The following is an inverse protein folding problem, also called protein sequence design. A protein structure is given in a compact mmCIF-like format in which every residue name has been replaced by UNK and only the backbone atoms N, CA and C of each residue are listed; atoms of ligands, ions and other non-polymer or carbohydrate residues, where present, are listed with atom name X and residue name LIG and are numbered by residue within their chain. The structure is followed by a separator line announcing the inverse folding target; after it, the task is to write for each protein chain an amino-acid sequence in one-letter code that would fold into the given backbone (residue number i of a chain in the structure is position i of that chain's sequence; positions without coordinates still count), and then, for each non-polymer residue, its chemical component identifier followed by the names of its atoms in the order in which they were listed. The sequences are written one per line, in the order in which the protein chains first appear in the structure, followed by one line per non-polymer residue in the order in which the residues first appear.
data_IF_774606071735
#
_entry.id   IF_774606071735
#
_cell.length_a   1.000
_cell.length_b   1.000
_cell.length_c   1.000
_cell.angle_alpha   90.00
_cell.angle_beta   90.00
_cell.angle_gamma   90.00
#
_symmetry.space_group_name_H-M   'P 1'
#
loop_
_entity.id
_entity.type
_entity.pdbx_description
1 polymer ?
#
# COMPACT_ATOMS: atom_id res chain seq x y z
N UNK A 1 40.66 16.03 85.37
CA UNK A 1 39.89 15.20 86.16
C UNK A 1 38.87 14.43 85.63
N UNK A 2 38.29 13.44 85.61
CA UNK A 2 37.42 12.43 85.29
C UNK A 2 36.78 12.29 83.54
N UNK A 3 37.30 11.40 83.31
CA UNK A 3 35.83 9.89 82.66
C UNK A 3 34.32 10.71 82.45
N UNK A 4 34.11 10.85 81.29
CA UNK A 4 33.03 8.91 80.65
C UNK A 4 33.12 9.02 79.47
N UNK A 5 32.79 7.69 79.02
CA UNK A 5 32.46 6.89 77.72
C UNK A 5 31.02 7.15 77.70
N UNK A 6 30.60 6.67 76.36
CA UNK A 6 29.16 6.21 75.48
C UNK A 6 29.53 6.43 74.05
N UNK A 7 29.59 5.34 73.69
CA UNK A 7 29.46 3.89 72.60
C UNK A 7 28.35 4.84 71.84
N UNK A 8 28.00 4.50 70.23
CA UNK A 8 28.33 3.49 69.86
C UNK A 8 27.18 3.60 68.54
N UNK A 9 27.31 3.48 67.17
CA UNK A 9 28.42 2.86 66.71
C UNK A 9 28.71 3.65 65.15
N UNK A 10 29.95 3.22 64.70
CA UNK A 10 30.51 1.79 63.64
C UNK A 10 29.62 2.38 63.07
N UNK A 11 29.81 2.57 61.52
CA UNK A 11 31.66 2.49 60.84
C UNK A 11 30.85 2.68 59.49
N UNK A 12 31.42 3.46 58.49
CA UNK A 12 32.38 3.82 57.46
C UNK A 12 32.40 2.96 56.25
N UNK A 13 32.34 3.21 55.32
CA UNK A 13 33.43 3.89 54.26
C UNK A 13 32.69 3.53 52.52
N UNK A 14 33.62 4.76 51.87
CA UNK A 14 34.29 5.24 50.91
C UNK A 14 32.76 4.75 49.74
N UNK A 15 32.83 6.09 48.98
CA UNK A 15 32.96 6.46 48.11
C UNK A 15 33.15 5.69 47.24
N UNK A 16 32.91 5.57 46.23
CA UNK A 16 32.96 4.78 44.50
C UNK A 16 32.07 5.82 43.93
N UNK A 17 32.78 6.17 42.71
CA UNK A 17 32.39 6.98 41.51
C UNK A 17 31.64 5.92 40.51
N UNK A 18 30.51 6.62 39.88
CA UNK A 18 29.92 6.25 38.48
C UNK A 18 30.18 7.92 37.97
N UNK A 19 31.31 8.21 36.70
CA UNK A 19 30.51 9.07 35.69
C UNK A 19 29.28 8.62 35.12
N UNK A 20 28.38 9.76 34.37
CA UNK A 20 27.44 9.56 33.67
C UNK A 20 26.22 10.20 33.86
N UNK A 21 25.84 10.90 32.90
CA UNK A 21 24.29 11.41 32.22
C UNK A 21 24.17 12.45 32.89
N UNK A 22 23.99 13.41 31.85
CA UNK A 22 23.72 13.64 30.43
C UNK A 22 23.87 15.37 29.44
N UNK A 23 24.54 14.80 28.55
CA UNK A 23 24.59 15.96 27.65
C UNK A 23 24.15 15.68 26.50
N UNK A 24 23.15 16.91 25.68
CA UNK A 24 22.92 16.10 24.81
C UNK A 24 21.42 15.52 24.34
N UNK A 25 20.43 16.46 24.44
CA UNK A 25 19.44 16.26 23.74
C UNK A 25 19.38 16.08 22.16
N UNK A 26 19.57 14.98 21.38
CA UNK A 26 19.45 14.83 20.20
C UNK A 26 18.16 14.93 19.93
N UNK A 27 17.86 16.07 19.00
CA UNK A 27 16.55 16.40 18.22
C UNK A 27 16.68 15.36 17.23
N UNK A 28 15.79 14.18 17.48
CA UNK A 28 15.58 13.12 16.31
C UNK A 28 14.58 14.21 15.08
N UNK A 29 15.27 14.84 14.26
CA UNK A 29 14.16 15.26 13.16
C UNK A 29 14.18 13.73 12.36
N UNK A 30 12.95 13.24 12.70
CA UNK A 30 12.45 12.00 11.89
C UNK A 30 11.79 13.29 10.37
N UNK A 31 13.05 13.24 9.58
CA UNK A 31 11.97 13.22 8.30
C UNK A 31 11.16 12.12 8.05
N UNK A 32 10.09 12.13 8.20
CA UNK A 32 9.05 11.71 7.91
C UNK A 32 9.33 11.46 6.01
N UNK A 33 9.63 10.49 5.65
CA UNK A 33 10.08 9.94 4.27
C UNK A 33 8.14 9.95 3.65
N UNK A 34 8.01 10.87 3.01
CA UNK A 34 6.61 11.19 2.53
C UNK A 34 7.14 10.33 1.10
N UNK A 35 6.84 8.66 1.27
CA UNK A 35 6.39 8.11 0.33
C UNK A 35 5.71 9.01 -1.03
N UNK A 36 6.02 9.00 -2.14
CA UNK A 36 5.70 9.51 -2.61
C UNK A 36 4.31 8.93 -3.16
N UNK A 37 3.36 10.17 -3.55
CA UNK A 37 2.16 9.82 -3.15
C UNK A 37 2.01 9.13 -5.08
N UNK A 38 2.12 7.35 -5.24
CA UNK A 38 1.85 6.62 -5.78
C UNK A 38 0.49 7.06 -6.44
N UNK A 39 -0.36 6.89 -7.56
CA UNK A 39 -1.30 7.56 -7.90
C UNK A 39 -1.40 5.80 -8.35
N UNK A 40 -2.67 5.35 -7.40
CA UNK A 40 -3.14 4.15 -7.86
C UNK A 40 -3.21 3.33 -9.21
N UNK A 41 -2.83 2.64 -10.05
CA UNK A 41 -2.73 2.12 -11.34
C UNK A 41 -3.94 1.48 -11.57
N UNK A 42 -5.33 1.70 -11.74
CA UNK A 42 -6.23 0.73 -12.22
C UNK A 42 -6.73 -0.09 -14.06
N UNK A 43 -6.43 -1.30 -14.40
CA UNK A 43 -7.34 -1.68 -14.92
C UNK A 43 -8.47 -1.69 -15.86
N UNK A 44 -9.24 -1.30 -16.36
CA UNK A 44 -10.50 -1.75 -16.03
C UNK A 44 -11.06 -2.20 -17.96
N UNK A 45 -11.58 -3.35 -17.93
CA UNK A 45 -11.88 -4.10 -19.09
C UNK A 45 -13.80 -4.27 -18.96
N UNK A 46 -13.58 -3.64 -19.68
CA UNK A 46 -15.59 -4.20 -20.22
C UNK A 46 -15.45 -4.79 -21.45
N UNK A 47 -17.10 -5.84 -21.63
CA UNK A 47 -16.93 -6.91 -22.46
C UNK A 47 -16.98 -6.21 -23.86
N UNK A 48 -17.80 -4.99 -24.04
CA UNK A 48 -18.15 -4.07 -25.05
C UNK A 48 -18.85 -3.06 -25.16
N UNK A 49 -18.23 -2.57 -26.18
CA UNK A 49 -19.58 -0.91 -26.00
C UNK A 49 -19.97 -1.11 -27.46
N UNK A 50 -20.68 -1.91 -27.91
CA UNK A 50 -22.44 -1.71 -28.71
C UNK A 50 -23.17 -1.12 -27.23
N UNK A 51 -23.44 -1.73 -26.47
CA UNK A 51 -24.00 -1.42 -24.86
C UNK A 51 -23.88 -0.46 -24.66
N UNK A 52 -24.45 0.97 -25.34
CA UNK A 52 -24.07 1.74 -24.39
C UNK A 52 -24.33 2.01 -23.06
N UNK A 53 -24.47 1.31 -22.22
CA UNK A 53 -24.49 1.36 -21.02
C UNK A 53 -22.95 0.98 -20.18
N UNK A 54 -22.12 0.30 -20.97
CA UNK A 54 -21.11 -0.03 -20.86
C UNK A 54 -19.85 1.56 -20.32
N UNK A 55 -20.28 1.97 -21.69
CA UNK A 55 -19.40 3.15 -21.62
C UNK A 55 -20.00 4.46 -20.89
N UNK A 56 -21.45 4.52 -21.33
CA UNK A 56 -21.66 5.95 -20.80
C UNK A 56 -22.46 6.07 -19.57
N UNK A 57 -22.20 4.78 -18.80
CA UNK A 57 -23.22 4.55 -17.44
C UNK A 57 -21.92 3.48 -16.53
N UNK A 58 -21.37 2.44 -16.76
CA UNK A 58 -20.59 1.59 -15.82
C UNK A 58 -19.62 2.44 -15.68
N UNK A 59 -18.96 2.39 -17.45
CA UNK A 59 -17.52 3.40 -17.34
C UNK A 59 -17.50 4.74 -16.56
N UNK A 60 -18.14 5.56 -17.02
CA UNK A 60 -18.23 6.99 -16.76
C UNK A 60 -18.47 7.47 -15.40
N UNK A 61 -19.28 6.43 -14.63
CA UNK A 61 -19.30 6.09 -13.20
C UNK A 61 -17.80 6.08 -12.87
N UNK A 62 -17.83 4.88 -12.77
CA UNK A 62 -16.12 3.94 -12.37
C UNK A 62 -14.95 5.19 -12.75
N UNK A 63 -14.68 6.05 -13.79
CA UNK A 63 -13.48 6.82 -13.82
C UNK A 63 -14.17 8.09 -13.14
N UNK A 64 -15.47 8.32 -12.82
CA UNK A 64 -15.41 9.93 -12.28
C UNK A 64 -15.21 9.59 -10.65
N UNK A 65 -15.44 8.54 -10.08
CA UNK A 65 -15.21 8.27 -8.42
C UNK A 65 -14.17 7.53 -8.18
N UNK A 66 -13.57 6.95 -9.45
CA UNK A 66 -11.64 6.74 -9.52
C UNK A 66 -10.86 8.68 -9.76
N UNK A 67 -11.75 9.41 -10.39
CA UNK A 67 -10.55 10.44 -10.37
C UNK A 67 -10.78 11.43 -9.07
N UNK A 68 -11.97 11.28 -8.19
CA UNK A 68 -12.45 12.30 -7.21
C UNK A 68 -11.39 11.33 -5.92
N UNK A 69 -10.92 9.97 -6.71
CA UNK A 69 -9.94 9.36 -5.49
C UNK A 69 -8.50 9.49 -6.19
N UNK A 70 -8.13 10.40 -6.76
CA UNK A 70 -7.01 10.30 -7.71
C UNK A 70 -6.04 9.28 -8.23
N UNK A 71 -7.42 8.28 -8.20
CA UNK A 71 -6.89 6.94 -8.75
C UNK A 71 -6.70 7.02 -10.96
N UNK A 72 -5.71 6.75 -11.20
CA UNK A 72 -5.61 6.77 -12.60
C UNK A 72 -5.91 5.36 -13.14
N UNK A 73 -7.15 5.60 -14.18
CA UNK A 73 -7.82 4.39 -14.92
C UNK A 73 -7.73 3.97 -16.14
N UNK A 74 -6.67 3.27 -16.49
CA UNK A 74 -7.01 2.34 -18.03
C UNK A 74 -7.93 2.06 -18.31
N UNK A 75 -9.22 2.39 -19.05
CA UNK A 75 -9.88 1.65 -19.75
C UNK A 75 -10.00 1.57 -21.56
N UNK A 76 -10.57 -0.55 -21.33
CA UNK A 76 -10.46 -0.68 -22.71
C UNK A 76 -11.91 -1.37 -22.73
N UNK A 77 -12.36 -1.69 -23.90
CA UNK A 77 -13.55 -2.74 -24.14
C UNK A 77 -13.08 -4.08 -25.26
N UNK A 78 -13.38 -5.04 -24.75
CA UNK A 78 -13.15 -6.05 -25.59
C UNK A 78 -13.60 -6.54 -26.62
N UNK A 79 -14.67 -5.62 -26.87
CA UNK A 79 -15.75 -5.96 -28.09
C UNK A 79 -16.35 -7.38 -28.44
N UNK A 80 -16.44 -7.91 -27.18
CA UNK A 80 -17.02 -9.69 -27.41
C UNK A 80 -16.18 -10.56 -27.80
N UNK A 81 -15.03 -10.14 -27.61
CA UNK A 81 -14.08 -10.90 -27.91
C UNK A 81 -13.04 -11.55 -26.83
N UNK A 82 -12.86 -12.69 -26.74
CA UNK A 82 -12.34 -13.40 -25.67
C UNK A 82 -11.15 -13.27 -25.65
N UNK A 83 -10.40 -13.33 -27.03
CA UNK A 83 -8.89 -13.03 -27.22
C UNK A 83 -8.59 -12.24 -27.20
N UNK A 84 -9.27 -11.01 -27.72
CA UNK A 84 -8.88 -9.49 -27.59
C UNK A 84 -8.79 -9.02 -25.60
N UNK A 85 -9.86 -9.80 -25.11
CA UNK A 85 -9.71 -9.63 -23.57
C UNK A 85 -8.50 -10.14 -23.03
N UNK A 86 -7.77 -11.71 -23.19
CA UNK A 86 -7.06 -12.11 -23.03
C UNK A 86 -5.57 -11.21 -23.38
N UNK A 87 -5.48 -10.78 -24.51
CA UNK A 87 -4.18 -9.56 -24.70
C UNK A 87 -4.38 -8.16 -23.60
N UNK A 88 -5.55 -7.96 -23.71
CA UNK A 88 -6.05 -6.73 -22.88
C UNK A 88 -5.29 -7.14 -21.48
N UNK A 89 -5.69 -8.36 -20.99
CA UNK A 89 -5.05 -8.30 -20.13
C UNK A 89 -3.26 -8.20 -19.42
N UNK A 90 -2.99 -9.39 -20.40
CA UNK A 90 -1.67 -9.13 -20.59
C UNK A 90 -0.79 -7.93 -20.93
N UNK A 91 -1.36 -7.41 -21.27
CA UNK A 91 -0.50 -5.92 -21.92
C UNK A 91 -0.81 -4.98 -20.78
N UNK A 92 -2.24 -4.88 -19.44
CA UNK A 92 -2.38 -3.98 -18.82
C UNK A 92 -1.23 -4.24 -17.45
N UNK A 93 -1.25 -5.93 -17.28
CA UNK A 93 -0.14 -6.53 -16.10
C UNK A 93 1.29 -6.20 -16.69
N UNK A 94 1.48 -6.03 -18.21
CA UNK A 94 3.03 -5.29 -18.34
C UNK A 94 2.91 -3.90 -17.96
N UNK A 95 1.88 -3.19 -18.13
CA UNK A 95 1.97 -1.94 -17.95
C UNK A 95 2.21 -1.18 -16.52
N UNK A 96 2.02 -2.66 -15.54
CA UNK A 96 2.53 -2.12 -14.16
C UNK A 96 0.96 -1.67 -13.55
N UNK A 97 -0.70 -2.38 -14.03
CA UNK A 97 -1.52 -1.87 -13.21
C UNK A 97 -1.56 -2.56 -11.69
N UNK A 98 -2.18 -1.71 -10.76
CA UNK A 98 -1.75 -2.55 -9.46
C UNK A 98 -3.01 -2.91 -9.26
N UNK A 99 -3.94 -2.76 -9.88
CA UNK A 99 -5.37 -3.34 -9.70
C UNK A 99 -6.41 -3.81 -11.27
N UNK A 100 -6.77 -4.64 -11.33
CA UNK A 100 -7.59 -5.39 -12.47
C UNK A 100 -8.76 -5.29 -11.95
N UNK A 101 -9.69 -4.27 -12.78
CA UNK A 101 -11.01 -4.75 -13.05
C UNK A 101 -11.91 -5.17 -14.11
N UNK A 102 -12.16 -6.44 -13.87
CA UNK A 102 -12.53 -7.51 -15.15
C UNK A 102 -14.01 -7.83 -15.11
N UNK A 103 -14.69 -6.81 -16.33
CA UNK A 103 -15.95 -7.81 -16.44
C UNK A 103 -15.65 -8.64 -17.57
N UNK A 104 -15.63 -9.79 -17.46
CA UNK A 104 -15.58 -10.98 -18.39
C UNK A 104 -16.46 -11.26 -19.66
N UNK A 105 -16.23 -11.52 -21.01
CA UNK A 105 -16.83 -11.98 -22.02
C UNK A 105 -17.39 -13.34 -21.84
N UNK A 106 -16.73 -14.25 -21.18
CA UNK A 106 -16.99 -15.55 -21.02
C UNK A 106 -16.68 -15.90 -19.42
N UNK A 107 -17.93 -16.42 -18.75
CA UNK A 107 -17.47 -16.69 -17.34
C UNK A 107 -16.33 -17.49 -16.99
N UNK A 108 -16.41 -19.05 -18.30
CA UNK A 108 -15.70 -20.23 -18.22
C UNK A 108 -14.04 -19.52 -18.25
N UNK A 109 -14.11 -18.31 -19.20
CA UNK A 109 -12.59 -17.97 -19.62
C UNK A 109 -12.21 -17.05 -18.57
N UNK A 110 -13.23 -16.43 -18.00
CA UNK A 110 -12.40 -15.30 -16.79
C UNK A 110 -11.61 -16.12 -15.78
N UNK A 111 -11.57 -17.24 -15.20
CA UNK A 111 -10.63 -17.89 -14.65
C UNK A 111 -9.43 -18.29 -14.96
N UNK A 112 -9.27 -18.27 -16.33
CA UNK A 112 -7.95 -18.29 -16.36
C UNK A 112 -7.19 -16.72 -16.52
N UNK A 113 -7.83 -16.10 -17.03
CA UNK A 113 -7.34 -14.62 -16.70
C UNK A 113 -6.56 -14.17 -14.95
N UNK A 114 -8.40 -14.58 -14.40
CA UNK A 114 -7.85 -14.30 -12.92
C UNK A 114 -6.62 -15.17 -12.31
N UNK A 115 -6.40 -16.08 -13.16
CA UNK A 115 -4.93 -16.77 -12.20
C UNK A 115 -3.72 -16.21 -12.97
N UNK A 116 -3.33 -15.41 -14.20
CA UNK A 116 -3.01 -14.77 -14.38
C UNK A 116 -2.28 -13.29 -14.41
N UNK A 117 -3.16 -12.40 -13.35
CA UNK A 117 -3.30 -11.85 -12.95
C UNK A 117 -3.12 -11.73 -11.08
N UNK A 118 -3.24 -13.21 -10.63
CA UNK A 118 -2.76 -13.48 -9.47
C UNK A 118 -1.17 -13.42 -9.51
N UNK A 119 -0.82 -14.64 -10.59
CA UNK A 119 0.30 -15.02 -10.81
C UNK A 119 1.45 -14.36 -11.08
N UNK A 120 0.70 -12.32 -11.39
CA UNK A 120 1.32 -11.19 -11.40
C UNK A 120 1.53 -10.51 -9.96
N UNK A 121 0.98 -10.92 -9.04
CA UNK A 121 0.39 -10.19 -8.01
C UNK A 121 -0.66 -8.89 -7.96
N UNK A 122 -1.38 -9.14 -8.81
CA UNK A 122 -2.42 -7.90 -9.27
C UNK A 122 -3.63 -8.72 -8.83
N UNK A 123 -4.53 -7.91 -7.73
CA UNK A 123 -5.49 -8.33 -7.13
C UNK A 123 -6.91 -7.98 -8.53
N UNK A 124 -7.98 -9.08 -8.47
CA UNK A 124 -8.72 -8.51 -9.30
C UNK A 124 -10.40 -8.94 -8.42
#
# INVERSE_FOLDING_TARGET
MTDKVKKSGITRRHTLGIAGAGLLAALVNFKAVHAQDKKLKVGLIMPNYDQLRWKNADQAFFEKQAAELGIEVLAQASNASESLQASQVENMLTQGIDVLVLTPVNANAANALIRKAKQANVPV
#
